data_IF_399044160286
#
_entry.id   IF_399044160286
#
_cell.length_a   1.000
_cell.length_b   1.000
_cell.length_c   1.000
_cell.angle_alpha   90.00
_cell.angle_beta   90.00
_cell.angle_gamma   90.00
#
_symmetry.space_group_name_H-M   'P 1'
#
loop_
_entity.id
_entity.type
_entity.pdbx_description
1 polymer ?
#
# COMPACT_ATOMS: atom_id res chain seq x y z
N UNK A 1 24.50 18.92 63.55
CA UNK A 1 23.22 18.51 62.25
C UNK A 1 22.87 19.49 61.51
N UNK A 2 23.51 19.68 60.33
CA UNK A 2 23.24 20.67 59.48
C UNK A 2 22.13 20.15 58.21
N UNK A 3 21.01 20.76 58.18
CA UNK A 3 19.64 20.13 57.60
C UNK A 3 20.11 21.48 56.18
N UNK A 4 20.87 21.08 55.28
CA UNK A 4 20.61 21.67 54.14
C UNK A 4 19.03 21.29 53.57
N UNK A 5 18.52 21.03 53.65
CA UNK A 5 17.25 21.62 52.53
C UNK A 5 17.47 21.88 51.58
N UNK A 6 17.96 21.14 50.23
CA UNK A 6 18.36 21.64 49.35
C UNK A 6 16.89 22.64 48.40
N UNK A 7 16.53 23.98 49.06
CA UNK A 7 15.44 24.79 48.67
C UNK A 7 15.96 25.12 47.20
N UNK A 8 14.99 24.20 46.58
CA UNK A 8 14.62 24.50 44.94
C UNK A 8 14.20 25.90 44.87
N UNK A 9 15.31 26.60 44.55
CA UNK A 9 14.95 28.19 44.34
C UNK A 9 14.36 28.67 43.12
N UNK A 10 13.57 29.55 43.12
CA UNK A 10 12.48 30.25 41.73
C UNK A 10 12.91 29.88 40.81
N UNK A 11 14.51 30.73 40.88
CA UNK A 11 15.30 30.84 40.06
C UNK A 11 15.92 29.48 39.19
N UNK A 12 16.45 28.76 40.36
CA UNK A 12 16.55 27.20 38.95
C UNK A 12 15.39 26.72 38.47
N UNK A 13 14.39 26.33 39.04
CA UNK A 13 12.97 26.25 38.33
C UNK A 13 12.47 27.20 36.95
N UNK A 14 12.72 28.36 37.23
CA UNK A 14 12.61 29.26 36.08
C UNK A 14 13.67 28.87 34.63
N UNK A 15 14.86 28.49 35.25
CA UNK A 15 15.86 28.29 34.20
C UNK A 15 15.82 27.11 33.95
N UNK A 16 14.88 25.79 34.53
CA UNK A 16 14.87 24.59 33.79
C UNK A 16 13.48 24.35 32.91
N UNK A 17 12.55 25.23 33.22
CA UNK A 17 11.02 25.60 32.61
C UNK A 17 11.97 26.49 31.22
N UNK A 18 12.85 27.17 31.34
CA UNK A 18 13.71 27.96 30.05
C UNK A 18 13.82 27.31 29.20
N UNK A 19 14.88 26.26 29.58
CA UNK A 19 15.66 25.25 29.02
C UNK A 19 14.90 24.04 28.07
N UNK A 20 13.52 23.61 28.85
CA UNK A 20 13.04 22.12 28.84
C UNK A 20 11.53 22.96 27.67
N UNK A 21 11.41 24.35 27.82
CA UNK A 21 9.90 24.64 26.97
C UNK A 21 10.58 24.69 25.47
N UNK A 22 11.62 25.10 25.21
CA UNK A 22 12.08 24.82 23.64
C UNK A 22 12.28 23.62 23.45
N UNK A 23 12.63 22.44 23.95
CA UNK A 23 12.76 20.89 23.53
C UNK A 23 11.46 20.70 23.52
N UNK A 24 10.07 20.86 24.52
CA UNK A 24 8.89 20.28 24.08
C UNK A 24 8.14 20.86 22.87
N UNK A 25 8.87 22.25 22.49
CA UNK A 25 8.28 22.92 21.66
C UNK A 25 8.82 22.41 20.07
N UNK A 26 9.67 21.93 20.01
CA UNK A 26 10.49 20.88 18.94
C UNK A 26 10.35 19.70 19.00
N UNK A 27 10.03 18.89 19.50
CA UNK A 27 9.14 17.80 19.65
C UNK A 27 7.56 18.33 19.59
N UNK A 28 7.05 18.52 20.19
CA UNK A 28 5.85 19.40 19.52
C UNK A 28 5.41 19.57 18.26
N UNK A 29 5.85 20.68 17.94
CA UNK A 29 6.56 20.80 16.41
C UNK A 29 6.46 20.05 15.30
N UNK A 30 7.78 19.04 15.69
CA UNK A 30 7.82 17.84 14.96
C UNK A 30 6.89 16.58 14.48
N UNK A 31 6.26 16.34 15.77
CA UNK A 31 5.22 15.55 15.67
C UNK A 31 3.58 16.44 15.11
N UNK A 32 3.80 17.43 15.52
CA UNK A 32 2.54 18.35 14.57
C UNK A 32 2.80 18.03 13.17
N UNK A 33 3.88 18.84 12.77
CA UNK A 33 4.32 18.77 11.47
C UNK A 33 4.16 17.16 10.55
N UNK A 34 4.70 16.10 11.51
CA UNK A 34 4.63 15.79 10.85
C UNK A 34 2.87 14.52 10.47
N UNK A 35 2.74 14.84 11.79
CA UNK A 35 0.67 14.49 11.54
C UNK A 35 0.15 15.35 10.49
N UNK A 36 0.72 16.12 10.05
CA UNK A 36 0.30 17.25 8.94
C UNK A 36 0.65 16.70 7.76
N UNK A 37 1.83 16.58 7.29
CA UNK A 37 2.36 16.17 6.75
C UNK A 37 2.31 14.52 5.61
N UNK A 38 1.93 13.96 6.97
CA UNK A 38 1.86 12.52 6.63
C UNK A 38 0.17 11.84 6.30
N UNK A 39 -0.63 12.72 6.92
CA UNK A 39 -2.31 12.89 6.35
C UNK A 39 -2.21 13.05 4.63
N UNK A 40 -1.36 14.53 4.55
CA UNK A 40 -1.54 14.95 3.31
C UNK A 40 -1.10 13.80 1.92
N UNK A 41 0.10 13.14 2.40
CA UNK A 41 0.79 12.61 1.78
C UNK A 41 0.02 10.95 1.70
N UNK A 42 -0.76 10.23 2.75
CA UNK A 42 -1.60 9.28 2.36
C UNK A 42 -2.33 9.20 1.63
N UNK A 43 -3.35 10.56 1.59
CA UNK A 43 -4.59 10.51 0.88
C UNK A 43 -3.80 10.83 -0.56
N UNK A 44 -2.60 11.01 -0.87
CA UNK A 44 -2.30 10.78 -2.55
C UNK A 44 -2.10 9.40 -2.84
N UNK A 45 -2.61 8.08 -1.80
CA UNK A 45 -2.35 6.79 -2.32
C UNK A 45 -3.79 6.04 -2.27
N UNK A 46 -4.56 6.73 -2.16
CA UNK A 46 -6.50 6.44 -1.80
C UNK A 46 -6.72 6.26 -3.41
N UNK A 47 -7.12 5.52 -4.29
CA UNK A 47 -7.44 5.94 -5.65
C UNK A 47 -7.77 3.95 -6.50
N UNK A 48 -7.60 4.23 -7.55
CA UNK A 48 -7.88 3.33 -8.43
C UNK A 48 -6.44 2.58 -8.68
N UNK A 49 -6.04 1.66 -8.88
CA UNK A 49 -5.03 1.46 -9.69
C UNK A 49 -5.00 0.15 -10.53
N UNK A 50 -4.10 -0.04 -11.86
CA UNK A 50 -4.42 -1.06 -12.45
C UNK A 50 -2.97 -1.46 -12.97
N UNK A 51 -2.59 -2.24 -13.79
CA UNK A 51 -1.99 -3.22 -14.26
C UNK A 51 -1.82 -4.57 -14.96
N UNK A 52 -1.28 -4.74 -15.94
CA UNK A 52 -1.10 -6.00 -16.53
C UNK A 52 -0.07 -6.95 -15.45
N UNK A 53 -0.22 -8.60 -15.31
CA UNK A 53 0.87 -9.14 -14.84
C UNK A 53 1.46 -10.28 -15.71
N UNK A 54 2.04 -10.78 -15.15
CA UNK A 54 2.76 -12.32 -16.16
C UNK A 54 1.58 -12.87 -15.21
N UNK A 55 1.20 -14.14 -16.41
CA UNK A 55 0.10 -15.37 -16.09
C UNK A 55 0.50 -16.35 -15.19
N UNK A 56 0.26 -15.89 -14.55
CA UNK A 56 0.06 -17.41 -13.98
C UNK A 56 0.38 -18.99 -13.72
N UNK A 57 -0.76 -19.26 -14.92
CA UNK A 57 -1.14 -20.55 -15.62
C UNK A 57 -0.25 -20.40 -17.18
N UNK A 58 -0.27 -21.77 -17.66
CA UNK A 58 0.19 -22.17 -18.49
C UNK A 58 -1.17 -21.93 -20.18
N UNK A 59 -0.80 -21.07 -21.11
CA UNK A 59 -1.68 -20.93 -21.84
C UNK A 59 -1.71 -22.36 -22.62
N UNK A 60 -2.97 -23.06 -22.77
CA UNK A 60 -3.26 -24.35 -23.61
C UNK A 60 -2.93 -23.97 -24.99
N UNK A 61 -2.03 -24.97 -26.24
CA UNK A 61 -1.88 -25.06 -26.78
C UNK A 61 -2.36 -24.08 -28.37
N UNK A 62 -2.56 -23.12 -29.05
CA UNK A 62 -2.80 -21.50 -29.94
C UNK A 62 -3.65 -21.28 -29.09
N UNK A 63 -3.57 -20.79 -27.76
CA UNK A 63 -4.17 -19.46 -27.08
C UNK A 63 -3.04 -18.53 -26.29
N UNK A 64 -3.52 -17.75 -26.32
CA UNK A 64 -2.72 -16.33 -25.51
C UNK A 64 -3.11 -16.41 -24.01
N UNK A 65 -2.50 -15.81 -23.34
CA UNK A 65 -2.91 -15.53 -21.69
C UNK A 65 -2.73 -13.72 -21.45
N UNK A 66 -3.98 -13.06 -21.73
CA UNK A 66 -3.66 -11.26 -20.51
C UNK A 66 -4.31 -12.18 -19.20
N UNK A 67 -3.66 -11.34 -18.37
CA UNK A 67 -3.59 -11.07 -17.01
C UNK A 67 -3.81 -9.67 -16.50
N UNK A 68 -4.58 -9.34 -15.75
CA UNK A 68 -4.91 -7.99 -15.41
C UNK A 68 -5.17 -7.93 -13.55
N UNK A 69 -4.35 -7.26 -12.92
CA UNK A 69 -5.30 -6.60 -11.92
C UNK A 69 -6.06 -4.72 -11.60
N UNK A 70 -7.19 -5.03 -10.98
CA UNK A 70 -7.14 -3.59 -10.41
C UNK A 70 -7.38 -3.53 -8.97
N UNK A 71 -7.07 -2.56 -8.58
CA UNK A 71 -6.93 -2.75 -7.54
C UNK A 71 -7.32 -1.04 -6.18
N UNK A 72 -8.42 -1.05 -5.59
CA UNK A 72 -9.15 0.22 -4.75
C UNK A 72 -8.33 -0.13 -3.60
N UNK A 73 -7.53 1.33 -3.15
CA UNK A 73 -7.29 1.73 -1.98
C UNK A 73 -8.37 2.71 -1.74
N UNK A 74 -9.63 1.96 -0.38
CA UNK A 74 -10.68 2.57 -0.28
C UNK A 74 -10.40 4.09 0.63
N UNK A 75 -9.61 3.50 2.28
CA UNK A 75 -9.52 4.52 2.53
C UNK A 75 -7.63 3.92 3.77
N UNK A 76 -7.21 5.27 4.13
CA UNK A 76 -5.66 5.46 4.76
C UNK A 76 -5.88 6.35 5.98
N UNK A 77 -5.29 5.34 7.16
CA UNK A 77 -5.13 6.65 8.69
C UNK A 77 -4.08 7.35 8.64
N UNK A 78 -3.76 8.26 9.37
CA UNK A 78 -2.65 8.60 9.84
C UNK A 78 -1.48 8.01 10.10
N UNK A 79 -1.93 6.97 10.34
CA UNK A 79 -0.68 5.93 10.52
C UNK A 79 -0.24 5.66 9.31
N UNK A 80 -0.80 5.21 8.57
CA UNK A 80 -0.46 4.89 7.09
C UNK A 80 -1.17 3.01 6.86
N UNK A 81 -1.71 3.18 8.26
CA UNK A 81 -2.41 1.82 7.36
C UNK A 81 -3.94 1.81 6.50
N UNK A 82 -4.03 1.09 5.65
CA UNK A 82 -5.04 1.24 4.80
C UNK A 82 -5.74 -0.03 3.88
N UNK A 83 -6.90 -0.50 3.69
CA UNK A 83 -7.42 -0.89 2.92
C UNK A 83 -8.18 -1.25 2.00
N UNK A 84 -9.12 -2.13 1.00
CA UNK A 84 -9.39 -1.75 0.12
C UNK A 84 -9.78 -3.04 -0.70
N UNK A 85 -10.00 -3.34 -1.99
CA UNK A 85 -10.09 -4.40 -2.37
C UNK A 85 -9.25 -4.68 -3.89
N UNK A 86 -9.06 -6.06 -4.50
CA UNK A 86 -8.20 -6.28 -5.27
C UNK A 86 -9.19 -7.14 -6.56
N UNK A 87 -9.03 -7.04 -7.28
CA UNK A 87 -9.53 -7.90 -8.73
C UNK A 87 -8.71 -8.10 -9.16
N UNK A 88 -8.43 -9.55 -9.70
CA UNK A 88 -7.78 -10.84 -10.27
C UNK A 88 -8.51 -11.25 -11.56
N UNK A 89 -8.12 -11.10 -12.56
CA UNK A 89 -8.43 -11.76 -14.41
C UNK A 89 -7.58 -12.17 -15.26
N UNK A 90 -7.77 -13.51 -14.94
CA UNK A 90 -6.72 -13.99 -16.53
C UNK A 90 -7.50 -14.47 -17.46
N UNK A 91 -7.28 -14.10 -19.13
CA UNK A 91 -8.87 -14.35 -19.98
C UNK A 91 -7.51 -15.38 -20.84
N UNK A 92 -7.94 -16.38 -21.46
CA UNK A 92 -7.28 -17.12 -22.58
C UNK A 92 -8.15 -16.48 -23.77
N UNK A 93 -7.39 -16.54 -24.97
CA UNK A 93 -7.87 -16.36 -25.98
C UNK A 93 -7.56 -16.35 -27.17
N UNK A 94 -8.04 -16.73 -27.60
CA UNK A 94 -7.53 -17.34 -29.53
C UNK A 94 -7.58 -16.35 -30.50
N UNK A 95 -7.50 -16.40 -31.75
CA UNK A 95 -8.24 -15.71 -33.14
C UNK A 95 -10.08 -15.99 -32.80
N UNK A 96 -10.84 -16.75 -32.77
CA UNK A 96 -12.00 -17.12 -32.56
C UNK A 96 -13.11 -17.11 -31.27
N UNK A 97 -11.87 -16.95 -30.01
CA UNK A 97 -12.44 -17.77 -28.63
C UNK A 97 -12.21 -17.13 -27.67
N UNK A 98 -12.75 -16.49 -26.49
CA UNK A 98 -12.22 -16.27 -25.58
C UNK A 98 -12.62 -16.75 -24.21
N UNK A 99 -11.63 -17.45 -23.37
CA UNK A 99 -12.60 -17.63 -22.28
C UNK A 99 -11.83 -17.58 -20.79
N UNK A 100 -12.69 -17.59 -19.94
CA UNK A 100 -12.31 -16.61 -18.40
C UNK A 100 -11.29 -18.07 -17.89
N UNK A 101 -10.21 -17.59 -17.53
CA UNK A 101 -9.18 -18.93 -16.89
C UNK A 101 -9.31 -19.10 -15.42
N UNK A 102 -9.98 -17.51 -14.80
CA UNK A 102 -8.94 -17.12 -13.77
C UNK A 102 -10.36 -15.78 -13.19
N UNK A 103 -10.58 -16.16 -11.90
CA UNK A 103 -11.34 -14.66 -11.27
C UNK A 103 -11.40 -14.72 -10.09
N UNK A 104 -10.70 -13.66 -9.65
CA UNK A 104 -10.62 -13.26 -8.19
C UNK A 104 -10.89 -12.54 -7.54
N UNK A 105 -11.73 -11.95 -6.43
CA UNK A 105 -12.21 -10.35 -6.08
C UNK A 105 -11.59 -11.12 -4.75
N UNK A 106 -10.25 -9.80 -3.87
CA UNK A 106 -9.95 -10.28 -2.75
C UNK A 106 -10.09 -8.73 -1.99
N UNK A 107 -10.14 -9.26 -0.41
CA UNK A 107 -9.67 -7.79 0.31
C UNK A 107 -8.31 -7.90 0.69
N UNK A 108 -8.05 -6.38 1.07
CA UNK A 108 -6.38 -6.22 1.23
C UNK A 108 -6.33 -5.23 2.81
N UNK A 109 -5.80 -5.87 3.53
CA UNK A 109 -4.93 -4.63 4.45
C UNK A 109 -3.27 -4.17 4.55
N UNK A 110 -3.12 -3.10 4.88
CA UNK A 110 -1.89 -2.91 4.62
C UNK A 110 -1.29 -1.78 5.31
N UNK A 111 -0.03 -1.40 5.20
CA UNK A 111 0.59 -0.51 6.67
C UNK A 111 1.90 0.24 5.45
N UNK A 112 2.33 1.04 5.38
CA UNK A 112 3.11 1.90 4.59
C UNK A 112 3.91 2.70 5.45
N UNK A 113 4.61 3.11 5.36
CA UNK A 113 5.87 4.11 6.40
C UNK A 113 6.24 5.23 5.83
N UNK A 114 5.38 6.23 6.42
CA UNK A 114 5.84 7.41 6.03
C UNK A 114 7.33 7.83 6.39
N UNK A 115 8.30 8.02 5.41
CA UNK A 115 9.23 8.82 5.63
C UNK A 115 9.27 10.56 5.19
N UNK A 116 9.90 11.60 5.99
CA UNK A 116 9.81 13.26 5.65
C UNK A 116 11.20 13.05 4.95
N UNK A 117 10.99 13.42 3.56
CA UNK A 117 12.22 13.99 2.58
C UNK A 117 12.20 15.30 2.43
N UNK A 118 13.82 15.69 2.89
CA UNK A 118 14.04 17.21 2.85
C UNK A 118 14.57 17.66 1.45
N UNK A 119 13.58 18.51 0.74
CA UNK A 119 13.55 19.03 -0.88
C UNK A 119 14.75 18.47 -1.59
N UNK A 120 14.75 17.82 -2.01
CA UNK A 120 15.08 17.08 -3.56
C UNK A 120 14.92 17.14 -4.55
N UNK A 121 16.52 17.56 -5.64
CA UNK A 121 15.55 17.72 -6.80
C UNK A 121 14.70 16.24 -7.80
N UNK A 122 13.29 16.31 -7.91
CA UNK A 122 12.90 14.65 -8.07
C UNK A 122 12.58 14.55 -9.41
N UNK A 123 12.23 13.64 -10.29
CA UNK A 123 12.06 13.35 -11.55
C UNK A 123 10.90 12.59 -11.58
N UNK A 124 9.93 12.48 -12.14
CA UNK A 124 8.88 11.24 -12.21
C UNK A 124 8.61 10.40 -12.95
N UNK A 125 9.77 10.27 -14.17
CA UNK A 125 10.28 9.38 -14.90
C UNK A 125 11.89 8.25 -14.25
N UNK A 126 12.39 8.52 -13.16
CA UNK A 126 13.44 7.92 -12.57
C UNK A 126 13.00 7.78 -11.52
N UNK A 127 13.05 6.25 -11.15
CA UNK A 127 12.53 5.60 -9.87
C UNK A 127 13.51 5.97 -8.71
N UNK A 128 14.93 6.24 -9.13
CA UNK A 128 16.09 6.59 -8.06
C UNK A 128 16.02 8.02 -7.68
N UNK A 129 15.21 8.79 -8.27
CA UNK A 129 14.48 10.13 -7.81
C UNK A 129 13.75 10.13 -7.54
N UNK A 130 12.91 9.26 -7.22
CA UNK A 130 11.22 9.37 -6.23
C UNK A 130 11.80 9.20 -5.12
N UNK A 131 10.10 9.62 -4.20
CA UNK A 131 10.03 9.16 -3.02
C UNK A 131 9.62 8.31 -2.79
N UNK A 132 10.24 7.16 -2.30
CA UNK A 132 10.15 5.57 -2.18
C UNK A 132 9.81 5.16 -0.90
N UNK A 133 8.11 4.68 -0.74
CA UNK A 133 7.56 4.25 0.81
C UNK A 133 7.46 2.92 0.56
N UNK A 134 8.08 2.30 1.72
CA UNK A 134 7.69 0.58 1.51
C UNK A 134 7.23 0.32 2.98
N UNK A 135 6.17 -0.77 2.82
CA UNK A 135 5.51 -1.64 3.48
C UNK A 135 5.14 -2.81 3.34
N UNK A 136 3.83 -3.36 4.13
CA UNK A 136 3.49 -4.81 3.65
C UNK A 136 1.94 -4.28 3.25
N UNK A 137 1.45 -5.48 2.79
CA UNK A 137 0.00 -5.83 2.61
C UNK A 137 0.12 -7.30 2.90
N UNK A 138 -1.17 -7.43 2.92
CA UNK A 138 -1.94 -8.66 3.67
C UNK A 138 -2.96 -8.92 2.71
N UNK A 139 -2.95 -10.08 1.85
CA UNK A 139 -4.24 -10.49 1.09
C UNK A 139 -4.99 -11.31 1.90
N UNK A 140 -6.06 -11.01 2.09
CA UNK A 140 -7.13 -12.33 2.57
C UNK A 140 -8.55 -12.58 1.84
N UNK A 141 -9.22 -13.79 2.31
CA UNK A 141 -9.81 -14.51 1.16
C UNK A 141 -11.27 -13.74 1.66
N UNK A 142 -11.53 -13.61 3.06
CA UNK A 142 -12.61 -13.36 3.47
C UNK A 142 -13.10 -12.79 4.74
N UNK A 143 -13.52 -11.45 5.14
CA UNK A 143 -13.94 -11.05 6.80
C UNK A 143 -14.88 -11.69 7.37
N UNK A 144 -15.17 -12.96 7.29
CA UNK A 144 -15.95 -13.54 7.78
C UNK A 144 -15.01 -14.23 9.39
N UNK A 145 -15.05 -13.06 10.03
CA UNK A 145 -14.13 -13.40 11.54
C UNK A 145 -15.15 -14.12 12.18
N UNK A 146 -15.03 -15.14 12.75
CA UNK A 146 -15.30 -15.59 14.04
C UNK A 146 -14.81 -15.77 15.43
N UNK A 147 -15.48 -14.88 15.98
CA UNK A 147 -14.27 -14.46 17.10
C UNK A 147 -14.09 -15.20 18.47
N UNK A 148 -14.85 -16.74 18.19
CA UNK A 148 -14.52 -18.15 19.12
C UNK A 148 -13.40 -18.26 18.79
N UNK A 149 -12.55 -18.47 17.75
CA UNK A 149 -11.78 -19.55 17.32
C UNK A 149 -10.80 -18.44 16.02
N UNK A 150 -10.14 -17.61 16.95
CA UNK A 150 -9.01 -16.67 16.23
C UNK A 150 -7.43 -17.11 15.95
N UNK A 151 -7.15 -17.54 15.02
CA UNK A 151 -6.05 -17.26 13.99
C UNK A 151 -5.68 -16.95 12.81
N UNK A 152 -5.71 -15.42 12.76
CA UNK A 152 -5.28 -14.76 11.70
C UNK A 152 -4.33 -15.30 10.40
N UNK A 153 -3.83 -16.50 10.66
CA UNK A 153 -3.04 -17.41 9.57
C UNK A 153 -4.37 -17.75 8.55
N UNK A 154 -5.33 -18.45 9.28
CA UNK A 154 -6.29 -19.10 8.89
C UNK A 154 -7.08 -18.30 7.37
N UNK A 155 -7.06 -17.15 7.61
CA UNK A 155 -7.40 -15.62 6.49
C UNK A 155 -6.70 -14.75 6.24
N UNK A 156 -5.55 -15.27 6.01
CA UNK A 156 -4.29 -14.48 5.27
C UNK A 156 -3.74 -15.67 4.50
N UNK A 157 -4.37 -15.42 2.80
CA UNK A 157 -3.64 -15.84 1.38
C UNK A 157 -2.32 -15.28 1.28
N UNK A 158 -2.00 -13.98 1.18
CA UNK A 158 -0.56 -14.27 0.88
C UNK A 158 -0.08 -12.75 1.18
N UNK A 159 1.45 -12.23 1.58
CA UNK A 159 1.70 -11.38 2.00
C UNK A 159 2.65 -10.95 0.93
N UNK A 160 2.59 -9.87 0.79
CA UNK A 160 3.31 -8.70 -0.71
C UNK A 160 3.94 -7.45 0.11
N UNK A 161 5.06 -7.37 0.31
CA UNK A 161 6.69 -6.14 0.27
C UNK A 161 5.59 -5.10 -0.90
N UNK A 162 5.38 -4.17 -0.17
CA UNK A 162 4.89 -2.78 -1.28
C UNK A 162 5.72 -1.79 -1.23
N UNK A 163 5.80 -1.19 -2.73
CA UNK A 163 7.28 -0.21 -2.58
C UNK A 163 6.11 0.68 -3.58
N UNK A 164 5.99 2.29 -2.94
CA UNK A 164 5.02 2.86 -3.38
C UNK A 164 6.41 4.45 -4.11
N UNK A 165 6.23 4.14 -5.58
CA UNK A 165 7.04 5.59 -5.98
C UNK A 165 6.20 6.76 -5.93
N UNK A 166 5.87 7.40 -5.50
CA UNK A 166 5.34 8.72 -4.89
C UNK A 166 4.85 9.49 -6.32
N UNK A 167 6.12 9.93 -6.85
CA UNK A 167 5.96 10.77 -8.20
C UNK A 167 5.47 10.06 -9.84
N UNK A 168 6.00 8.68 -9.21
CA UNK A 168 5.36 7.66 -10.52
C UNK A 168 3.83 7.52 -10.16
N UNK A 169 3.50 7.32 -9.53
CA UNK A 169 2.17 7.01 -9.04
C UNK A 169 1.97 5.28 -8.99
N UNK A 170 3.08 4.76 -8.55
CA UNK A 170 2.84 3.59 -8.71
C UNK A 170 3.44 2.71 -7.72
N UNK A 171 2.51 1.38 -7.04
CA UNK A 171 3.04 0.18 -6.22
C UNK A 171 3.96 -0.84 -7.17
N UNK A 172 4.84 -0.90 -6.50
CA UNK A 172 5.31 -2.18 -6.70
C UNK A 172 5.38 -3.32 -5.77
N UNK A 173 4.84 -4.59 -5.99
CA UNK A 173 4.51 -5.62 -5.03
C UNK A 173 5.48 -6.43 -5.25
N UNK A 174 6.14 -7.34 -4.14
CA UNK A 174 6.61 -8.37 -3.99
C UNK A 174 6.72 -9.62 -2.84
N UNK A 175 5.91 -10.66 -3.57
CA UNK A 175 5.93 -11.71 -2.84
C UNK A 175 6.69 -12.27 -1.44
N UNK A 176 5.97 -11.81 -0.29
CA UNK A 176 6.78 -12.64 0.86
C UNK A 176 6.90 -14.02 1.52
N UNK A 177 5.49 -14.11 1.34
CA UNK A 177 4.86 -15.35 1.51
C UNK A 177 3.76 -15.94 0.85
N UNK A 178 3.30 -17.11 0.81
CA UNK A 178 2.15 -17.70 0.34
C UNK A 178 1.42 -18.48 1.33
N UNK A 179 0.53 -17.68 1.97
CA UNK A 179 0.07 -18.95 3.26
C UNK A 179 -0.65 -19.87 2.75
N UNK A 180 -1.16 -20.20 1.49
CA UNK A 180 -2.25 -21.00 1.23
C UNK A 180 -1.63 -21.48 -0.34
N UNK A 181 -2.02 -23.14 -0.47
CA UNK A 181 -1.45 -23.40 -1.91
C UNK A 181 -3.02 -23.54 -2.44
N UNK A 182 -3.54 -22.53 -2.50
CA UNK A 182 -4.95 -22.92 -3.51
C UNK A 182 -4.78 -22.48 -4.64
N UNK A 183 -5.82 -23.36 -5.90
CA UNK A 183 -5.75 -22.99 -7.08
C UNK A 183 -5.92 -21.96 -7.65
N UNK A 184 -5.80 -20.52 -7.12
CA UNK A 184 -5.94 -19.51 -7.44
C UNK A 184 -4.63 -18.38 -7.07
N UNK A 185 -3.62 -18.59 -8.03
CA UNK A 185 -2.35 -18.42 -7.54
C UNK A 185 -2.03 -16.78 -8.02
N UNK A 186 -1.67 -15.74 -6.90
CA UNK A 186 -1.53 -14.45 -7.76
C UNK A 186 -0.03 -14.24 -7.95
N UNK A 187 0.18 -13.46 -8.92
CA UNK A 187 1.70 -13.23 -9.39
C UNK A 187 2.01 -12.82 -8.29
N UNK A 188 3.53 -13.19 -8.04
CA UNK A 188 4.91 -13.19 -7.26
C UNK A 188 5.23 -11.95 -7.47
N UNK A 189 5.18 -10.99 -8.27
CA UNK A 189 5.42 -9.90 -8.48
C UNK A 189 4.83 -9.00 -9.47
N UNK A 190 4.59 -8.17 -9.48
CA UNK A 190 3.40 -7.08 -10.37
C UNK A 190 3.77 -5.20 -10.01
N UNK A 191 3.14 -5.05 -10.71
CA UNK A 191 3.38 -3.27 -10.48
C UNK A 191 1.96 -2.90 -11.08
N UNK A 192 1.15 -2.03 -10.79
CA UNK A 192 0.18 -1.17 -10.45
C UNK A 192 0.24 0.33 -10.71
N UNK A 193 -0.33 0.96 -11.30
CA UNK A 193 0.11 2.33 -12.03
C UNK A 193 -1.34 2.92 -11.22
N UNK A 194 -1.23 3.98 -10.91
CA UNK A 194 -3.10 5.10 -10.46
C UNK A 194 -3.48 5.44 -11.57
N UNK A 195 -4.56 5.25 -11.54
CA UNK A 195 -5.64 6.14 -12.76
C UNK A 195 -5.68 7.22 -11.82
N UNK A 196 -5.36 8.69 -13.26
CA UNK A 196 -5.26 10.04 -12.97
C UNK A 196 -5.96 10.57 -14.34
N UNK A 197 -6.69 11.13 -14.10
CA UNK A 197 -7.67 11.98 -14.99
C UNK A 197 -8.65 10.67 -15.82
N UNK A 198 -9.19 11.21 -16.71
CA UNK A 198 -10.51 10.30 -17.72
C UNK A 198 -9.70 9.02 -18.25
N UNK A 199 -7.91 9.03 -18.64
CA UNK A 199 -7.56 8.18 -19.74
C UNK A 199 -6.30 7.98 -19.26
N UNK A 200 -5.83 7.13 -17.99
CA UNK A 200 -5.15 6.11 -17.96
C UNK A 200 -4.62 5.05 -18.38
N UNK A 201 -4.79 4.71 -19.21
CA UNK A 201 -4.58 3.33 -20.32
C UNK A 201 -4.34 2.03 -19.87
N UNK A 202 -3.08 1.92 -19.07
CA UNK A 202 -3.19 0.82 -18.40
C UNK A 202 -4.42 0.17 -17.36
N UNK A 203 -4.97 1.35 -17.01
CA UNK A 203 -5.84 1.24 -15.91
C UNK A 203 -7.52 0.60 -16.88
N UNK A 204 -7.72 1.73 -18.15
CA UNK A 204 -8.85 1.60 -19.00
C UNK A 204 -8.45 -0.05 -19.96
N UNK A 205 -7.36 -0.18 -20.28
CA UNK A 205 -7.15 -0.98 -20.87
C UNK A 205 -7.38 -2.27 -19.64
N UNK A 206 -6.65 -2.66 -18.70
CA UNK A 206 -6.91 -3.64 -17.62
C UNK A 206 -8.52 -3.82 -17.41
N UNK A 207 -9.07 -2.87 -17.53
CA UNK A 207 -11.04 -2.89 -17.16
C UNK A 207 -11.68 -3.17 -17.78
N UNK A 208 -11.25 -2.96 -19.60
CA UNK A 208 -12.16 -3.93 -20.72
C UNK A 208 -11.68 -5.50 -20.77
N UNK A 209 -10.72 -5.73 -20.14
CA UNK A 209 -10.85 -7.57 -19.78
C UNK A 209 -11.78 -7.42 -18.84
N UNK A 210 -12.51 -6.77 -18.08
CA UNK A 210 -13.41 -6.92 -16.75
C UNK A 210 -14.96 -6.85 -17.81
N UNK A 211 -14.53 -5.77 -18.30
CA UNK A 211 -16.17 -5.16 -19.38
C UNK A 211 -16.51 -6.38 -20.42
N UNK A 212 -15.98 -7.05 -21.02
CA UNK A 212 -15.68 -8.01 -22.27
C UNK A 212 -16.57 -9.43 -21.52
N UNK A 213 -17.35 -9.46 -19.84
CA UNK A 213 -18.08 -10.28 -19.61
C UNK A 213 -20.03 -10.07 -19.71
N UNK A 214 -20.05 -9.69 -20.63
CA UNK A 214 -21.54 -9.15 -21.42
C UNK A 214 -21.65 -9.67 -22.41
#
# INVERSE_FOLDING_TARGET
MSCCEDILSIEIISNWISIITPFILLLWFYYSQRGILSKDYFAEIIGNYGGFVTPTISPKKGFSINSGIIMTIKNINSNGYFNGNFDFIQKEFNTMESNISQVGVFTFFGEINYNIYIKKKRHPFKPEDNRIYIGKIFIVDRLDFQFENYNIDDYLRAEYRIIHYREMQTLKFELIKNHKNLNLSLPENFVLYMSKGVDFEPYTSVKSLFDTTH
#
